data_IF_818951048986
#
_entry.id   IF_818951048986
#
_cell.length_a   1.000
_cell.length_b   1.000
_cell.length_c   1.000
_cell.angle_alpha   90.00
_cell.angle_beta   90.00
_cell.angle_gamma   90.00
#
_symmetry.space_group_name_H-M   'P 1'
#
loop_
_entity.id
_entity.type
_entity.pdbx_description
1 polymer ?
#
# COMPACT_ATOMS: atom_id res chain seq x y z
N UNK A 1 -8.63 -3.63 24.29
CA UNK A 1 -8.59 -4.37 26.24
C UNK A 1 -9.58 -3.61 26.93
N UNK A 2 -10.34 -4.39 27.52
CA UNK A 2 -11.24 -4.65 28.68
C UNK A 2 -12.61 -4.01 28.85
N UNK A 3 -13.61 -4.64 28.22
CA UNK A 3 -15.43 -4.24 28.47
C UNK A 3 -15.27 -5.81 29.91
N UNK A 4 -15.53 -5.45 31.05
CA UNK A 4 -15.80 -6.06 32.79
C UNK A 4 -16.60 -6.72 32.41
N UNK A 5 -17.49 -7.65 31.29
CA UNK A 5 -18.10 -8.52 31.25
C UNK A 5 -19.32 -8.45 30.91
N UNK A 6 -19.52 -8.12 29.13
CA UNK A 6 -20.72 -9.21 28.38
C UNK A 6 -20.83 -7.76 27.20
N UNK A 7 -20.08 -7.09 26.88
CA UNK A 7 -20.47 -6.05 25.75
C UNK A 7 -18.78 -5.52 25.32
N UNK A 8 -18.50 -6.46 24.25
CA UNK A 8 -17.47 -5.83 23.93
C UNK A 8 -16.74 -4.70 22.95
N UNK A 9 -18.11 -3.83 22.90
CA UNK A 9 -17.17 -3.03 22.03
C UNK A 9 -17.80 -1.74 22.72
N UNK A 10 -18.73 -1.93 23.44
CA UNK A 10 -18.91 -0.96 24.76
C UNK A 10 -19.98 0.54 24.53
N UNK A 11 -21.02 -0.31 23.47
CA UNK A 11 -21.79 0.21 22.74
C UNK A 11 -23.75 0.24 23.95
N UNK A 12 -23.05 -0.90 24.98
CA UNK A 12 -24.54 -0.62 25.88
C UNK A 12 -25.08 -1.81 25.72
N UNK A 13 -24.92 -2.73 24.80
CA UNK A 13 -25.66 -4.30 24.65
C UNK A 13 -25.19 -5.08 25.44
N UNK A 14 -25.91 -5.87 25.70
CA UNK A 14 -25.40 -6.97 26.43
C UNK A 14 -25.59 -8.64 25.90
N UNK A 15 -25.57 -8.84 24.78
CA UNK A 15 -26.16 -10.11 24.76
C UNK A 15 -25.33 -10.97 22.80
N UNK A 16 -25.48 -12.19 23.02
CA UNK A 16 -24.60 -12.81 21.34
C UNK A 16 -24.97 -12.42 20.04
N UNK A 17 -25.27 -10.94 20.01
CA UNK A 17 -25.90 -10.69 18.44
C UNK A 17 -24.77 -9.71 17.77
N UNK A 18 -23.24 -10.05 18.25
CA UNK A 18 -21.78 -9.76 17.31
C UNK A 18 -21.68 -10.16 16.75
N UNK A 19 -21.59 -10.64 15.42
CA UNK A 19 -20.93 -11.04 14.38
C UNK A 19 -19.56 -10.52 14.21
N UNK A 20 -18.94 -9.44 14.77
CA UNK A 20 -18.38 -7.95 14.43
C UNK A 20 -16.36 -8.63 15.81
N UNK A 21 -16.67 -10.02 15.91
CA UNK A 21 -14.93 -10.45 16.15
C UNK A 21 -14.58 -11.02 14.75
N UNK A 22 -13.99 -10.07 14.19
CA UNK A 22 -13.05 -10.83 12.98
C UNK A 22 -12.25 -11.70 13.75
N UNK A 23 -12.57 -12.67 13.29
CA UNK A 23 -11.78 -14.20 13.52
C UNK A 23 -11.18 -14.11 12.61
N UNK A 24 -10.00 -13.88 12.53
CA UNK A 24 -8.66 -14.37 11.62
C UNK A 24 -8.30 -15.87 11.44
N UNK A 25 -8.54 -15.68 10.24
CA UNK A 25 -8.79 -17.60 9.92
C UNK A 25 -9.57 -18.33 9.23
N UNK A 26 -10.70 -17.19 9.50
CA UNK A 26 -12.13 -17.99 8.98
C UNK A 26 -12.37 -17.81 7.09
N UNK A 27 -13.20 -18.33 6.66
CA UNK A 27 -12.91 -18.16 5.04
C UNK A 27 -14.01 -17.25 4.79
N UNK A 28 -13.23 -15.76 3.59
CA UNK A 28 -13.83 -14.92 2.89
C UNK A 28 -13.71 -15.08 1.42
N UNK A 29 -14.78 -14.08 1.09
CA UNK A 29 -14.92 -14.09 -0.12
C UNK A 29 -15.11 -12.58 -0.63
N UNK A 30 -14.75 -11.47 -0.06
CA UNK A 30 -15.10 -10.22 -0.47
C UNK A 30 -13.86 -9.75 1.14
N UNK A 31 -13.01 -8.39 0.55
CA UNK A 31 -12.16 -7.46 1.38
C UNK A 31 -13.56 -7.19 2.72
N UNK A 32 -14.49 -6.95 2.31
CA UNK A 32 -15.60 -6.50 3.68
C UNK A 32 -15.97 -7.70 4.37
N UNK A 33 -15.79 -8.83 4.26
CA UNK A 33 -15.96 -9.73 5.04
C UNK A 33 -15.39 -10.20 6.28
N UNK A 34 -13.87 -8.95 6.40
CA UNK A 34 -13.08 -9.27 7.07
C UNK A 34 -12.95 -7.79 8.13
N UNK A 35 -13.92 -6.83 7.76
CA UNK A 35 -13.97 -5.62 8.50
C UNK A 35 -14.28 -5.44 9.63
N UNK A 36 -13.73 -4.82 10.65
CA UNK A 36 -13.37 -3.35 9.87
C UNK A 36 -11.00 -4.01 9.86
N UNK A 37 -10.87 -4.70 10.62
CA UNK A 37 -9.23 -4.50 11.12
C UNK A 37 -9.11 -5.78 10.29
N UNK A 38 -9.54 -6.72 9.14
CA UNK A 38 -8.79 -7.83 8.48
C UNK A 38 -8.57 -7.54 6.95
N UNK A 39 -7.85 -8.02 6.43
CA UNK A 39 -8.10 -8.45 4.59
C UNK A 39 -8.17 -9.90 4.56
N UNK A 40 -9.67 -9.61 3.31
CA UNK A 40 -9.26 -11.18 2.82
C UNK A 40 -7.93 -11.84 1.92
N UNK A 41 -7.60 -12.73 2.30
CA UNK A 41 -6.48 -12.71 1.41
C UNK A 41 -5.94 -14.52 1.04
N UNK A 42 -5.71 -14.51 -0.21
CA UNK A 42 -5.73 -16.21 -0.55
C UNK A 42 -3.99 -16.61 -0.02
N UNK A 43 -3.96 -17.91 1.04
CA UNK A 43 -3.36 -18.00 1.60
C UNK A 43 -2.74 -19.16 0.68
N UNK A 44 -0.89 -19.07 0.48
CA UNK A 44 -0.16 -20.11 -1.01
C UNK A 44 -0.27 -21.85 -0.44
N UNK A 45 -0.69 -21.37 1.28
CA UNK A 45 -0.01 -23.02 1.68
C UNK A 45 -1.30 -23.93 1.82
N UNK A 46 -2.59 -23.20 1.61
CA UNK A 46 -3.82 -23.85 1.80
C UNK A 46 -4.52 -23.55 0.45
N UNK A 47 -3.93 -22.65 -0.32
CA UNK A 47 -4.78 -22.49 -1.33
C UNK A 47 -6.64 -21.66 -1.01
N UNK A 48 -6.43 -21.15 0.10
CA UNK A 48 -8.53 -20.70 0.61
C UNK A 48 -8.41 -19.34 0.44
N UNK A 49 -9.09 -18.69 0.61
CA UNK A 49 -9.70 -17.15 1.29
C UNK A 49 -9.75 -17.17 2.24
N UNK A 50 -9.21 -16.79 3.54
CA UNK A 50 -9.50 -16.49 4.82
C UNK A 50 -8.77 -15.04 5.10
N UNK A 51 -9.81 -14.39 5.52
CA UNK A 51 -9.23 -13.28 6.92
C UNK A 51 -8.03 -13.33 7.64
N UNK A 52 -7.17 -12.50 7.49
CA UNK A 52 -5.89 -11.90 7.93
C UNK A 52 -5.60 -10.81 8.23
N UNK A 53 -4.48 -11.03 9.29
CA UNK A 53 -4.18 -9.75 9.71
C UNK A 53 -3.21 -8.99 8.92
N UNK A 54 -3.81 -8.07 8.48
CA UNK A 54 -2.64 -6.70 7.77
C UNK A 54 -1.39 -6.62 7.99
N UNK A 55 -0.29 -6.38 7.29
CA UNK A 55 1.32 -6.23 7.74
C UNK A 55 1.89 -5.32 6.55
N UNK A 56 2.75 -4.65 6.67
CA UNK A 56 3.74 -4.19 6.18
C UNK A 56 5.02 -4.04 6.29
N UNK A 57 5.80 -5.38 7.16
CA UNK A 57 6.74 -5.93 6.50
C UNK A 57 6.36 -7.48 7.24
N UNK A 58 7.57 -8.28 7.51
CA UNK A 58 7.40 -9.68 8.31
C UNK A 58 7.37 -9.52 9.82
N UNK A 59 7.68 -8.15 10.51
CA UNK A 59 7.87 -8.08 11.71
C UNK A 59 6.48 -7.33 12.27
N UNK A 60 5.49 -6.99 11.54
CA UNK A 60 4.01 -7.07 11.81
C UNK A 60 3.86 -8.40 12.25
N UNK A 61 4.17 -9.58 11.63
CA UNK A 61 3.34 -11.04 11.55
C UNK A 61 3.70 -11.56 12.75
N UNK A 62 3.28 -12.62 13.40
CA UNK A 62 3.53 -13.70 14.12
C UNK A 62 4.66 -14.36 13.89
N UNK A 63 5.10 -14.45 15.16
CA UNK A 63 6.53 -15.82 15.24
C UNK A 63 6.10 -16.45 14.62
N UNK A 64 6.97 -17.07 13.45
CA UNK A 64 6.99 -18.23 11.97
C UNK A 64 6.11 -18.19 10.83
N UNK A 65 5.65 -16.77 11.09
CA UNK A 65 4.42 -15.90 9.66
C UNK A 65 5.40 -15.00 8.82
N UNK A 66 5.23 -14.55 7.76
CA UNK A 66 5.67 -13.85 6.76
C UNK A 66 4.22 -12.60 6.51
N UNK A 67 5.17 -11.36 5.88
CA UNK A 67 4.07 -10.77 5.33
C UNK A 67 3.93 -11.06 3.63
N UNK A 68 3.21 -10.92 3.03
CA UNK A 68 2.90 -11.39 1.85
C UNK A 68 2.14 -9.91 1.07
N UNK A 69 2.01 -9.89 -0.05
CA UNK A 69 1.34 -8.34 -0.48
C UNK A 69 -0.21 -9.10 -0.95
N UNK A 70 -1.39 -8.25 -0.80
CA UNK A 70 -2.71 -8.43 -1.08
C UNK A 70 -2.34 -8.14 -2.77
N UNK A 71 -2.79 -9.71 -3.64
CA UNK A 71 -2.99 -8.83 -4.62
C UNK A 71 -4.09 -7.63 -5.13
N UNK A 72 -4.21 -6.60 -5.83
CA UNK A 72 -4.83 -5.84 -6.20
C UNK A 72 -4.53 -4.54 -4.93
N UNK A 73 -3.32 -4.33 -4.61
CA UNK A 73 -3.34 -3.33 -3.65
C UNK A 73 -2.76 -2.65 -3.64
N UNK A 74 -2.33 -1.41 -2.85
CA UNK A 74 -1.31 -0.01 -2.90
C UNK A 74 -0.45 -0.64 -1.52
N UNK A 75 0.19 -1.31 -1.72
CA UNK A 75 1.14 -1.25 -0.17
C UNK A 75 0.38 -1.56 0.98
N UNK A 76 -0.73 -3.11 0.28
CA UNK A 76 -1.21 -3.59 1.79
C UNK A 76 -0.63 -5.12 1.85
N UNK A 77 0.00 -5.31 2.62
CA UNK A 77 0.01 -6.94 3.41
C UNK A 77 -0.68 -7.56 4.19
N UNK A 78 -0.52 -9.13 3.81
CA UNK A 78 -1.46 -10.00 4.70
C UNK A 78 -0.48 -10.94 5.30
N UNK A 79 -0.45 -11.33 6.81
CA UNK A 79 0.17 -12.12 7.28
C UNK A 79 -0.28 -13.55 6.93
N UNK A 80 0.36 -14.61 6.47
CA UNK A 80 0.38 -15.86 6.36
C UNK A 80 1.55 -17.05 7.03
N UNK A 81 1.39 -17.83 6.88
CA UNK A 81 2.09 -19.19 7.32
C UNK A 81 3.33 -19.70 5.61
N UNK A 82 4.24 -19.00 6.12
CA UNK A 82 5.22 -19.45 5.17
C UNK A 82 4.77 -20.69 4.22
N UNK A 83 4.49 -20.52 2.70
CA UNK A 83 4.32 -22.21 1.90
C UNK A 83 5.58 -22.72 2.47
N UNK A 84 5.65 -24.07 2.03
CA UNK A 84 7.24 -24.91 2.23
C UNK A 84 7.87 -24.75 0.76
N UNK A 85 8.23 -23.43 0.76
CA UNK A 85 9.12 -22.55 -0.47
C UNK A 85 10.37 -21.72 0.21
N UNK A 86 11.31 -21.48 -1.07
CA UNK A 86 12.54 -20.86 -0.06
C UNK A 86 12.33 -19.15 0.47
N UNK A 87 12.72 -19.56 1.80
CA UNK A 87 12.86 -18.48 2.68
C UNK A 87 13.98 -16.98 1.71
N UNK A 88 13.47 -15.72 2.61
CA UNK A 88 14.74 -14.95 2.16
C UNK A 88 16.14 -15.40 2.12
N UNK A 89 16.53 -14.50 1.04
CA UNK A 89 18.10 -15.02 0.38
C UNK A 89 18.39 -16.11 -0.01
N UNK A 90 17.61 -16.76 -0.27
CA UNK A 90 17.68 -18.35 -0.97
C UNK A 90 17.75 -18.17 -2.42
N UNK A 91 18.54 -18.79 -3.19
CA UNK A 91 18.16 -18.32 -4.42
C UNK A 91 17.20 -19.01 -4.99
N UNK A 92 16.59 -18.76 -5.81
CA UNK A 92 15.30 -18.62 -6.94
C UNK A 92 15.52 -18.71 -8.44
N UNK A 93 14.96 -19.03 -9.00
CA UNK A 93 14.56 -19.14 -10.57
C UNK A 93 13.45 -18.29 -11.42
N UNK A 94 12.38 -18.24 -10.29
CA UNK A 94 10.92 -17.44 -10.66
C UNK A 94 10.22 -17.12 -8.57
N UNK A 95 9.46 -16.23 -9.09
CA UNK A 95 8.47 -16.08 -8.09
C UNK A 95 7.87 -17.13 -7.16
N UNK A 96 7.86 -17.99 -8.05
CA UNK A 96 7.05 -19.35 -7.19
C UNK A 96 8.13 -20.43 -6.79
N UNK A 97 8.89 -19.61 -6.84
CA UNK A 97 10.31 -20.60 -5.63
C UNK A 97 10.18 -19.88 -4.11
N UNK A 98 9.58 -18.61 -4.19
CA UNK A 98 9.67 -18.24 -2.83
C UNK A 98 8.98 -18.08 -2.20
N UNK A 99 9.25 -17.68 -0.68
CA UNK A 99 7.84 -18.09 -0.14
C UNK A 99 6.80 -16.47 0.09
N UNK A 100 7.80 -15.24 -0.11
CA UNK A 100 7.16 -14.10 0.01
C UNK A 100 6.55 -13.81 -1.76
N UNK A 101 6.19 -15.02 -3.03
CA UNK A 101 6.41 -14.39 -4.24
C UNK A 101 7.54 -13.98 -4.36
N UNK A 102 8.29 -13.68 -4.13
CA UNK A 102 9.21 -12.46 -5.30
C UNK A 102 10.62 -13.15 -5.23
N UNK A 103 11.18 -13.26 -6.19
CA UNK A 103 12.00 -13.62 -6.93
C UNK A 103 13.18 -12.63 -7.77
N UNK A 104 13.99 -11.96 -6.71
CA UNK A 104 14.43 -10.38 -7.54
C UNK A 104 15.90 -10.91 -7.37
N UNK A 105 16.68 -10.52 -8.56
CA UNK A 105 17.99 -10.59 -8.62
C UNK A 105 18.57 -12.22 -8.65
N UNK A 106 17.66 -13.39 -8.84
CA UNK A 106 18.05 -14.64 -8.37
C UNK A 106 17.79 -15.15 -7.15
N UNK A 107 17.29 -13.97 -6.10
CA UNK A 107 17.17 -14.72 -4.91
C UNK A 107 16.00 -14.06 -4.11
N UNK A 108 15.03 -14.83 -3.52
CA UNK A 108 14.18 -14.77 -2.75
C UNK A 108 14.24 -13.29 -1.81
N UNK A 109 13.13 -12.53 -2.34
CA UNK A 109 13.38 -11.21 -0.84
C UNK A 109 12.06 -11.11 -0.17
N UNK A 110 11.93 -10.43 0.66
CA UNK A 110 11.09 -9.83 1.44
C UNK A 110 10.17 -8.65 1.09
N UNK A 111 8.30 -9.26 1.13
CA UNK A 111 7.97 -7.75 0.56
C UNK A 111 8.42 -6.64 1.55
N UNK A 112 8.47 -5.37 1.01
CA UNK A 112 8.18 -4.21 1.68
C UNK A 112 7.25 -3.15 1.31
N UNK A 113 6.70 -2.47 2.26
CA UNK A 113 5.64 -1.62 1.99
C UNK A 113 6.65 0.01 2.41
N UNK A 114 7.96 0.15 2.75
CA UNK A 114 8.63 0.61 2.88
C UNK A 114 9.63 0.85 3.59
N UNK A 115 11.04 1.80 3.65
CA UNK A 115 12.13 1.61 3.94
C UNK A 115 12.48 1.07 4.90
N UNK A 116 11.43 0.79 6.48
CA UNK A 116 11.90 0.61 7.47
C UNK A 116 11.72 -0.85 7.91
N UNK A 117 10.85 -1.35 7.08
CA UNK A 117 10.81 -2.91 6.43
C UNK A 117 11.72 -3.38 5.56
N UNK A 118 13.06 -3.06 5.47
CA UNK A 118 14.06 -2.94 5.22
C UNK A 118 15.28 -3.33 5.82
N UNK A 119 15.65 -3.77 6.93
CA UNK A 119 16.71 -3.34 7.69
C UNK A 119 17.99 -3.67 7.61
N UNK A 120 18.26 -4.47 6.41
CA UNK A 120 19.76 -4.66 5.88
C UNK A 120 20.23 -3.11 5.17
N UNK A 121 21.63 -2.74 5.79
CA UNK A 121 22.12 -1.82 5.05
C UNK A 121 22.29 -1.96 3.90
N UNK A 122 22.34 -2.76 3.08
CA UNK A 122 23.27 -2.73 1.83
C UNK A 122 21.69 -3.41 0.66
N UNK A 123 20.51 -3.18 1.14
CA UNK A 123 19.48 -3.09 0.59
C UNK A 123 18.32 -1.71 1.27
N UNK A 124 17.66 -1.48 -0.29
CA UNK A 124 16.73 -0.71 -0.25
C UNK A 124 15.45 -1.65 -0.64
N UNK A 125 13.88 -0.53 -0.26
CA UNK A 125 12.70 -1.04 -0.44
C UNK A 125 12.34 -0.62 -1.99
N UNK A 126 12.67 -1.49 -2.90
CA UNK A 126 12.66 -1.15 -3.87
C UNK A 126 11.55 -1.73 -4.74
N UNK A 127 11.00 -0.82 -5.78
CA UNK A 127 9.60 -1.47 -6.77
C UNK A 127 10.48 -2.57 -7.60
N UNK A 128 9.68 -3.09 -7.77
CA UNK A 128 10.03 -4.38 -8.46
C UNK A 128 8.16 -5.64 -9.26
N UNK A 129 8.52 -6.28 -10.20
CA UNK A 129 7.27 -6.81 -10.77
C UNK A 129 7.47 -6.90 -12.16
N UNK A 130 5.84 -7.33 -12.62
CA UNK A 130 5.86 -7.04 -14.15
C UNK A 130 3.87 -6.34 -14.59
N UNK A 131 4.11 -5.26 -14.94
CA UNK A 131 3.24 -4.46 -14.99
C UNK A 131 1.71 -5.66 -16.02
N UNK A 132 2.63 -6.39 -16.58
CA UNK A 132 2.01 -6.67 -17.99
C UNK A 132 0.79 -8.04 -17.26
N UNK A 133 1.39 -8.56 -16.32
CA UNK A 133 0.79 -9.94 -15.26
C UNK A 133 -0.19 -9.20 -14.49
N UNK A 134 -0.06 -7.77 -13.73
CA UNK A 134 -0.50 -6.83 -12.78
C UNK A 134 0.17 -6.99 -11.86
N UNK A 135 1.32 -7.24 -11.65
CA UNK A 135 2.21 -7.22 -10.66
C UNK A 135 2.99 -6.03 -10.11
N UNK A 136 3.22 -5.31 -8.99
CA UNK A 136 3.53 -4.19 -8.86
C UNK A 136 4.19 -4.23 -7.19
N UNK A 137 4.93 -4.25 -7.08
CA UNK A 137 5.20 -4.61 -5.91
C UNK A 137 6.90 -3.95 -4.90
N UNK A 138 7.02 -3.22 -3.71
CA UNK A 138 8.26 -3.33 -3.19
C UNK A 138 8.56 -4.66 -2.67
N UNK A 139 9.75 -4.52 -2.88
CA UNK A 139 10.59 -5.29 -2.30
C UNK A 139 11.86 -4.75 -1.38
N UNK A 140 12.55 -6.21 -0.34
CA UNK A 140 14.18 -5.33 0.24
C UNK A 140 14.97 -6.57 -0.37
N UNK A 141 15.34 -5.49 -1.59
CA UNK A 141 16.47 -5.79 -2.44
C UNK A 141 17.92 -5.21 -2.41
N UNK A 142 18.80 -6.07 -2.87
CA UNK A 142 20.51 -5.00 -2.97
C UNK A 142 20.07 -3.76 -3.93
N UNK A 143 20.97 -2.67 -3.56
CA UNK A 143 20.74 -1.61 -4.02
C UNK A 143 21.50 -2.12 -5.85
N UNK A 144 20.57 -2.08 -6.57
CA UNK A 144 21.60 -2.31 -8.22
C UNK A 144 22.46 -1.19 -8.44
N UNK A 145 23.60 -1.83 -8.95
CA UNK A 145 24.86 -1.40 -9.13
C UNK A 145 24.90 -0.10 -9.81
N UNK A 146 25.52 0.79 -9.59
CA UNK A 146 25.34 2.28 -10.32
C UNK A 146 23.98 3.34 -10.19
N UNK A 147 22.71 2.50 -8.81
CA UNK A 147 21.63 3.71 -8.98
C UNK A 147 22.38 3.93 -7.69
N UNK A 148 21.68 5.62 -7.24
CA UNK A 148 21.69 6.39 -6.65
C UNK A 148 20.59 6.09 -5.02
N UNK A 149 21.08 6.13 -4.12
CA UNK A 149 20.23 6.07 -2.95
C UNK A 149 18.85 7.34 -2.75
N UNK A 150 18.38 7.00 -1.43
CA UNK A 150 17.33 8.24 -1.34
C UNK A 150 18.18 9.35 -0.95
N UNK A 151 17.54 10.84 -1.71
CA UNK A 151 17.87 11.61 -1.44
C UNK A 151 19.25 11.84 -2.75
N UNK A 152 19.60 11.55 -3.04
CA UNK A 152 20.26 11.61 -4.39
C UNK A 152 19.74 12.01 -5.69
N UNK A 153 20.52 12.73 -6.73
CA UNK A 153 20.04 13.45 -7.93
C UNK A 153 19.07 11.87 -8.67
N UNK A 154 17.99 11.90 -8.96
CA UNK A 154 17.69 10.81 -10.17
C UNK A 154 17.83 11.39 -11.57
N UNK A 155 18.71 11.86 -12.17
CA UNK A 155 18.85 12.74 -13.21
C UNK A 155 20.05 11.10 -14.01
N UNK A 156 19.37 10.73 -15.29
CA UNK A 156 20.46 9.86 -16.09
C UNK A 156 21.22 10.68 -16.89
N UNK A 157 20.62 11.50 -17.37
CA UNK A 157 21.69 12.46 -18.06
C UNK A 157 21.12 14.13 -18.15
N UNK A 158 21.63 14.55 -18.55
CA UNK A 158 21.49 16.44 -18.42
C UNK A 158 19.92 16.82 -18.55
N UNK A 159 19.51 17.00 -17.99
CA UNK A 159 17.62 17.25 -18.26
C UNK A 159 16.63 15.86 -17.89
N UNK A 160 17.48 14.84 -17.58
CA UNK A 160 16.45 13.71 -18.06
C UNK A 160 16.80 12.85 -16.94
N UNK A 161 15.14 12.74 -16.33
CA UNK A 161 15.14 12.24 -14.82
C UNK A 161 14.73 11.45 -15.20
N UNK A 162 14.71 9.98 -14.18
CA UNK A 162 14.25 8.69 -14.17
C UNK A 162 14.51 7.99 -13.41
N UNK A 163 13.80 7.57 -12.77
CA UNK A 163 13.10 6.54 -11.12
C UNK A 163 14.12 4.99 -11.43
N UNK A 164 14.35 4.75 -12.64
CA UNK A 164 15.34 3.43 -13.00
C UNK A 164 17.25 4.04 -12.34
N UNK A 165 17.03 5.00 -12.07
CA UNK A 165 18.26 5.50 -11.75
C UNK A 165 18.72 5.24 -9.90
N UNK A 166 17.04 5.20 -9.60
CA UNK A 166 17.31 5.36 -7.81
C UNK A 166 16.83 3.76 -7.65
N UNK A 167 17.82 3.59 -6.33
CA UNK A 167 17.52 2.11 -5.67
C UNK A 167 16.58 1.55 -5.36
N UNK A 168 15.37 2.80 -5.15
CA UNK A 168 13.92 2.68 -5.12
C UNK A 168 13.01 2.49 -6.08
N UNK A 169 13.57 3.21 -7.39
CA UNK A 169 12.77 2.42 -8.31
C UNK A 169 12.00 3.97 -8.69
N UNK A 170 12.17 5.01 -7.82
CA UNK A 170 11.49 6.42 -7.91
C UNK A 170 12.18 7.59 -7.10
N UNK A 171 11.70 8.38 -8.71
CA UNK A 171 12.32 9.67 -8.27
C UNK A 171 11.40 11.04 -8.07
N UNK A 172 11.51 11.81 -7.65
CA UNK A 172 10.23 13.06 -6.94
C UNK A 172 10.56 13.98 -8.14
N UNK A 173 9.96 13.78 -9.43
CA UNK A 173 9.93 14.83 -10.74
C UNK A 173 8.61 15.83 -10.07
N UNK A 174 7.91 15.99 -9.08
CA UNK A 174 7.12 17.22 -8.68
C UNK A 174 7.98 18.03 -7.53
N UNK A 175 9.17 17.66 -7.24
CA UNK A 175 9.95 18.44 -6.65
C UNK A 175 10.33 19.76 -7.36
N UNK A 176 10.94 20.95 -7.14
CA UNK A 176 11.78 21.59 -7.86
C UNK A 176 13.09 21.34 -9.18
N UNK A 177 13.41 21.44 -9.97
CA UNK A 177 13.66 20.76 -11.28
C UNK A 177 15.26 20.78 -10.71
N UNK A 178 15.83 21.56 -9.58
CA UNK A 178 17.43 21.48 -8.53
C UNK A 178 17.10 20.88 -7.72
N UNK A 179 15.94 20.20 -7.48
CA UNK A 179 15.70 18.84 -6.19
C UNK A 179 14.83 17.67 -6.50
N UNK A 180 14.77 17.40 -8.05
CA UNK A 180 14.50 15.82 -8.38
C UNK A 180 15.44 15.03 -7.53
N UNK A 181 15.01 13.97 -6.43
CA UNK A 181 15.72 13.63 -5.56
C UNK A 181 15.45 11.87 -5.76
N UNK A 182 16.01 10.68 -5.98
CA UNK A 182 15.34 9.39 -5.64
C UNK A 182 14.88 9.72 -3.87
N UNK A 183 13.23 9.03 -4.23
CA UNK A 183 12.77 8.64 -3.07
C UNK A 183 12.18 7.90 -2.46
N UNK A 184 11.63 7.07 -1.25
CA UNK A 184 11.34 6.11 -0.30
C UNK A 184 9.92 5.82 -1.24
N UNK A 185 9.85 4.70 -1.33
CA UNK A 185 8.39 4.12 -1.08
C UNK A 185 8.27 4.24 0.60
N UNK A 186 6.70 4.44 0.54
CA UNK A 186 5.99 4.48 1.62
C UNK A 186 4.43 4.10 1.44
N UNK A 187 4.13 3.72 2.52
CA UNK A 187 2.89 2.98 2.85
C UNK A 187 1.98 4.06 4.01
N UNK A 188 2.69 4.90 4.45
CA UNK A 188 2.08 6.35 4.85
C UNK A 188 2.53 7.52 4.89
N UNK A 189 1.83 8.53 5.43
CA UNK A 189 2.68 9.81 5.41
C UNK A 189 4.08 9.89 6.46
N UNK A 190 3.94 9.14 7.39
CA UNK A 190 5.06 8.99 8.20
C UNK A 190 6.09 8.59 7.60
N UNK A 191 6.28 7.89 6.27
CA UNK A 191 7.75 7.12 5.42
C UNK A 191 8.26 8.36 4.98
N UNK A 192 7.47 9.36 5.00
CA UNK A 192 7.89 10.51 3.91
C UNK A 192 8.44 11.72 4.85
N UNK A 193 9.42 12.56 4.14
CA UNK A 193 10.36 13.89 4.93
C UNK A 193 9.31 14.73 5.27
N UNK A 194 9.37 15.75 6.38
CA UNK A 194 8.20 16.57 6.62
C UNK A 194 7.23 17.52 4.76
N UNK A 195 8.35 17.92 4.29
CA UNK A 195 7.40 18.22 3.18
C UNK A 195 7.07 17.50 2.01
N UNK A 196 7.47 16.36 2.25
CA UNK A 196 6.56 14.93 1.24
C UNK A 196 5.21 14.26 1.56
N UNK A 197 4.39 14.15 0.49
CA UNK A 197 3.37 13.30 0.51
C UNK A 197 3.64 12.05 0.51
N UNK A 198 2.77 10.77 0.37
CA UNK A 198 2.61 9.26 0.05
C UNK A 198 1.51 9.39 -0.64
N UNK A 199 2.00 9.28 -1.95
CA UNK A 199 1.28 8.56 -3.17
C UNK A 199 1.58 7.68 -4.18
N UNK A 200 0.43 7.16 -4.54
CA UNK A 200 0.20 6.14 -5.76
C UNK A 200 1.10 6.56 -6.95
N UNK A 201 2.20 6.06 -7.12
CA UNK A 201 3.26 6.28 -8.38
C UNK A 201 3.57 6.05 -9.70
N UNK A 202 3.06 4.61 -9.44
CA UNK A 202 2.76 3.08 -10.37
C UNK A 202 1.39 2.77 -10.01
N UNK A 203 1.07 1.81 -11.09
CA UNK A 203 -0.03 1.02 -11.04
C UNK A 203 0.06 0.15 -12.22
N UNK A 204 -0.55 -1.04 -11.76
CA UNK A 204 -0.94 -2.01 -13.49
C UNK A 204 -2.12 -1.60 -13.56
N UNK A 205 -2.05 -1.75 -15.36
CA UNK A 205 -3.51 -1.28 -15.58
C UNK A 205 -4.05 -3.14 -15.63
N UNK A 206 -3.75 -3.92 -15.67
CA UNK A 206 -3.90 -5.29 -15.42
C UNK A 206 -4.29 -5.97 -14.22
N UNK A 207 -5.84 -6.63 -14.25
CA UNK A 207 -5.88 -6.84 -12.62
C UNK A 207 -5.40 -8.31 -12.22
N UNK A 208 -4.18 -8.50 -11.40
CA UNK A 208 -4.07 -9.73 -11.60
C UNK A 208 -4.58 -10.76 -11.01
N UNK A 209 -4.47 -12.01 -11.33
CA UNK A 209 -5.10 -13.47 -11.28
C UNK A 209 -6.10 -13.82 -10.07
N UNK A 210 -5.54 -13.17 -8.99
CA UNK A 210 -5.45 -13.65 -7.89
C UNK A 210 -6.48 -12.27 -6.65
N UNK A 211 -6.71 -11.67 -7.63
CA UNK A 211 -7.70 -10.52 -6.85
C UNK A 211 -8.51 -10.70 -5.99
N UNK A 212 -8.60 -10.29 -5.14
CA UNK A 212 -9.97 -10.56 -3.65
C UNK A 212 -11.02 -9.21 -4.53
N UNK A 213 -12.01 -9.35 -4.69
CA UNK A 213 -12.92 -8.19 -4.52
C UNK A 213 -12.99 -7.30 -3.78
N UNK A 214 -13.70 -6.12 -3.58
CA UNK A 214 -13.80 -5.49 -2.11
C UNK A 214 -15.09 -5.71 -1.62
N UNK A 215 -16.12 -5.94 -2.09
CA UNK A 215 -17.38 -6.04 -2.02
C UNK A 215 -18.11 -6.39 -3.27
N UNK A 216 -19.46 -7.13 -2.80
CA UNK A 216 -20.31 -7.44 -3.42
C UNK A 216 -21.14 -6.78 -4.61
N UNK A 217 -21.42 -5.56 -4.17
CA UNK A 217 -21.67 -4.05 -4.52
C UNK A 217 -20.42 -3.29 -5.57
N UNK A 218 -19.32 -3.65 -5.25
CA UNK A 218 -18.32 -3.19 -5.29
C UNK A 218 -17.63 -3.61 -7.18
N UNK A 219 -18.63 -3.45 -8.10
CA UNK A 219 -17.95 -3.85 -9.83
C UNK A 219 -16.84 -3.76 -10.40
N UNK A 220 -16.31 -3.08 -9.84
CA UNK A 220 -14.77 -2.89 -9.94
C UNK A 220 -13.27 -3.10 -10.13
N UNK A 221 -12.84 -3.96 -10.67
CA UNK A 221 -11.53 -4.76 -10.39
C UNK A 221 -10.40 -3.87 -9.46
N UNK A 222 -9.91 -4.67 -8.65
CA UNK A 222 -8.82 -3.87 -8.00
C UNK A 222 -7.47 -4.23 -9.46
N UNK A 223 -6.41 -3.44 -8.81
CA UNK A 223 -5.15 -3.57 -9.36
C UNK A 223 -3.93 -3.08 -8.90
N UNK A 224 -2.93 -4.04 -8.75
CA UNK A 224 -1.89 -3.67 -7.68
C UNK A 224 -1.27 -2.28 -8.19
N UNK A 225 -0.88 -1.78 -7.20
CA UNK A 225 0.02 -0.24 -7.16
C UNK A 225 1.03 -0.29 -6.27
N UNK A 226 1.64 0.69 -6.62
CA UNK A 226 2.81 0.92 -5.35
C UNK A 226 2.80 2.67 -5.32
N UNK A 227 2.90 2.79 -3.84
CA UNK A 227 3.30 4.45 -3.55
C UNK A 227 4.63 5.11 -3.42
N UNK A 228 5.04 6.09 -3.14
CA UNK A 228 6.29 6.45 -2.77
C UNK A 228 6.01 8.00 -2.36
N UNK A 229 6.78 8.68 -1.87
CA UNK A 229 7.28 10.22 -1.27
C UNK A 229 7.35 10.69 -2.70
N UNK A 230 6.37 11.81 -2.48
CA UNK A 230 6.80 13.34 -3.52
C UNK A 230 6.30 14.34 -3.16
N UNK A 231 6.39 15.27 -3.54
CA UNK A 231 6.65 16.76 -3.47
C UNK A 231 5.53 17.10 -3.40
N UNK A 232 4.07 17.72 -2.59
CA UNK A 232 3.23 17.96 -3.05
C UNK A 232 3.17 19.34 -4.36
N UNK A 233 2.21 18.85 -5.39
CA UNK A 233 2.19 19.43 -6.41
C UNK A 233 1.49 20.82 -6.16
N UNK A 234 0.64 21.30 -5.67
CA UNK A 234 -0.29 21.98 -5.31
C UNK A 234 -0.05 23.75 -4.32
N UNK A 235 -0.73 24.68 -4.49
CA UNK A 235 -0.42 25.44 -3.86
C UNK A 235 -0.92 25.39 -2.21
N UNK A 236 -0.09 26.35 -1.31
CA UNK A 236 -0.37 26.41 0.12
C UNK A 236 -2.15 26.84 0.57
N UNK A 237 -2.34 26.32 1.40
CA UNK A 237 -4.19 26.26 2.15
C UNK A 237 -4.85 25.37 2.32
N UNK A 238 -4.11 24.06 1.33
CA UNK A 238 -5.35 22.35 1.13
C UNK A 238 -6.08 22.48 3.14
N UNK A 239 -7.01 21.96 3.25
CA UNK A 239 -7.65 21.34 4.19
C UNK A 239 -6.76 19.93 4.77
N UNK A 240 -6.72 19.72 6.18
CA UNK A 240 -6.36 19.09 6.97
C UNK A 240 -7.40 18.02 6.87
N UNK A 241 -6.64 16.31 7.17
CA UNK A 241 -7.42 15.40 7.08
C UNK A 241 -9.17 15.45 8.33
N UNK A 242 -10.16 14.41 8.04
CA UNK A 242 -11.18 14.89 8.64
C UNK A 242 -11.94 16.19 8.34
N UNK A 243 -11.55 17.19 7.39
CA UNK A 243 -12.14 18.43 6.88
C UNK A 243 -12.97 17.53 5.68
N UNK A 244 -14.69 18.19 5.48
CA UNK A 244 -14.89 18.08 4.39
C UNK A 244 -14.52 18.16 2.76
N UNK A 245 -14.36 17.85 1.66
CA UNK A 245 -13.78 17.98 0.48
C UNK A 245 -15.19 17.55 -0.59
N UNK A 246 -15.12 18.67 -1.41
CA UNK A 246 -15.91 18.16 -2.68
C UNK A 246 -14.48 17.55 -4.10
N UNK A 247 -13.42 17.17 -3.50
CA UNK A 247 -12.38 17.23 -4.45
C UNK A 247 -11.00 16.99 -3.93
N UNK A 248 -9.92 15.78 -4.40
CA UNK A 248 -8.84 15.89 -4.12
C UNK A 248 -7.93 16.92 -3.62
N UNK A 249 -8.30 18.19 -4.73
CA UNK A 249 -7.58 19.27 -4.67
C UNK A 249 -7.15 20.07 -3.50
N UNK A 250 -8.75 20.05 -2.79
CA UNK A 250 -8.69 20.73 -1.57
C UNK A 250 -8.02 19.78 -0.32
N UNK A 251 -7.65 18.80 -0.63
CA UNK A 251 -6.54 17.92 0.78
C UNK A 251 -5.41 17.97 0.35
N UNK A 252 -4.85 18.07 2.10
CA UNK A 252 -3.19 18.07 2.02
C UNK A 252 -2.54 16.98 1.10
N UNK A 253 -3.35 15.77 1.25
CA UNK A 253 -2.32 14.31 0.60
C UNK A 253 -3.47 14.26 -0.66
N UNK A 254 -3.93 15.26 -1.22
CA UNK A 254 -4.72 14.90 -2.22
C UNK A 254 -6.01 13.62 -2.39
N UNK A 255 -6.32 13.32 -1.33
CA UNK A 255 -7.14 12.40 -1.01
C UNK A 255 -8.58 12.58 -0.05
N UNK A 256 -9.72 12.80 -0.92
CA UNK A 256 -10.73 13.34 -0.57
C UNK A 256 -11.82 11.66 -1.16
N UNK A 257 -12.16 11.28 0.44
CA UNK A 257 -12.82 9.67 -0.28
C UNK A 257 -14.05 9.83 1.04
N UNK A 258 -15.12 9.15 0.17
CA UNK A 258 -16.15 8.96 0.90
C UNK A 258 -15.34 7.54 2.23
N UNK A 259 -16.34 8.32 3.77
CA UNK A 259 -15.93 7.46 4.60
C UNK A 259 -16.45 6.56 5.34
N UNK A 260 -17.97 6.60 4.43
CA UNK A 260 -18.69 4.95 5.22
C UNK A 260 -19.37 4.93 3.40
N UNK A 261 -19.75 3.89 2.92
CA UNK A 261 -20.69 3.52 1.96
C UNK A 261 -21.60 4.29 1.49
N UNK A 262 -22.38 4.82 2.84
CA UNK A 262 -23.94 5.11 2.76
C UNK A 262 -23.76 6.83 3.03
N UNK A 263 -23.08 7.55 3.10
CA UNK A 263 -22.61 8.58 3.40
C UNK A 263 -21.95 9.42 2.68
N UNK A 264 -22.64 10.47 1.47
CA UNK A 264 -21.86 10.49 0.13
C UNK A 264 -20.86 11.66 0.52
N UNK A 265 -20.80 12.13 1.70
CA UNK A 265 -19.85 13.14 2.69
C UNK A 265 -18.30 12.37 2.13
N UNK A 266 -17.59 13.38 1.29
CA UNK A 266 -16.23 13.23 1.42
C UNK A 266 -15.44 14.10 2.37
N UNK A 267 -14.55 13.32 2.67
CA UNK A 267 -13.44 14.04 3.67
C UNK A 267 -11.45 13.81 3.13
N UNK A 268 -11.39 14.84 3.24
CA UNK A 268 -9.84 14.68 3.42
C UNK A 268 -9.18 13.80 4.44
N UNK A 269 -8.29 12.71 3.83
CA UNK A 269 -7.74 11.93 4.36
C UNK A 269 -6.64 11.56 4.14
N UNK A 270 -5.64 10.93 4.38
CA UNK A 270 -4.25 9.96 3.68
C UNK A 270 -4.20 8.48 4.09
N UNK A 271 -3.56 8.20 3.57
CA UNK A 271 -2.80 6.72 3.56
C UNK A 271 -2.33 6.39 5.05
N UNK A 272 -2.85 5.38 5.26
CA UNK A 272 -2.08 4.48 6.39
C UNK A 272 -1.66 3.22 6.41
N UNK A 273 -1.08 2.55 7.31
CA UNK A 273 -0.27 1.11 7.44
C UNK A 273 -1.45 0.86 9.08
N UNK A 274 -1.32 1.67 10.27
CA UNK A 274 -1.75 1.74 11.40
C UNK A 274 -3.07 2.36 11.64
N UNK A 275 -3.41 2.52 12.43
CA UNK A 275 -4.31 3.46 13.36
C UNK A 275 -3.42 4.70 14.09
N UNK A 276 -2.38 4.22 14.22
CA UNK A 276 -1.71 5.30 15.05
C UNK A 276 -1.14 6.47 13.98
N UNK A 277 -1.39 5.81 12.16
CA UNK A 277 -1.07 6.65 11.69
C UNK A 277 -2.03 8.04 11.21
N UNK A 278 -3.05 7.46 11.89
CA UNK A 278 -4.51 8.29 11.39
C UNK A 278 -4.91 9.02 12.97
N UNK A 279 -5.20 10.77 12.61
CA UNK A 279 -6.03 11.74 13.49
C UNK A 279 -6.65 10.53 14.15
N UNK A 280 -6.81 11.64 15.80
CA UNK A 280 -8.00 11.32 16.87
C UNK A 280 -9.03 11.32 16.07
N UNK A 281 -9.89 10.12 16.49
CA UNK A 281 -11.02 10.05 16.30
C UNK A 281 -11.27 9.11 14.88
N UNK A 282 -10.24 8.43 14.33
CA UNK A 282 -10.40 7.86 12.60
C UNK A 282 -9.20 6.70 12.96
N UNK A 283 -9.68 5.64 12.15
CA UNK A 283 -8.63 4.28 12.25
C UNK A 283 -8.29 4.10 10.84
N UNK A 284 -7.48 3.11 11.19
CA UNK A 284 -7.12 3.02 9.48
C UNK A 284 -7.89 2.12 8.83
N UNK A 285 -8.63 1.78 7.67
CA UNK A 285 -8.75 1.01 7.14
C UNK A 285 -9.10 0.57 5.39
N UNK A 286 -8.82 -0.63 5.67
CA UNK A 286 -8.38 -0.89 3.62
C UNK A 286 -9.54 -0.80 3.14
N UNK A 287 -9.44 0.46 1.87
CA UNK A 287 -10.51 0.84 1.29
C UNK A 287 -9.87 0.89 -0.39
N UNK A 288 -11.28 0.57 -1.27
CA UNK A 288 -10.38 1.04 -3.34
C UNK A 288 -10.39 2.36 -2.60
N UNK A 289 -9.05 2.65 -3.76
CA UNK A 289 -8.85 4.08 -3.65
C UNK A 289 -8.72 3.89 -5.56
N UNK A 290 -8.85 5.36 -6.10
CA UNK A 290 -8.73 5.30 -7.82
C UNK A 290 -7.29 5.15 -8.30
N UNK A 291 -6.83 5.21 -9.06
CA UNK A 291 -5.57 5.45 -9.48
C UNK A 291 -5.05 7.05 -9.97
N UNK A 292 -5.66 7.91 -9.10
CA UNK A 292 -5.55 9.31 -9.10
C UNK A 292 -4.57 9.48 -8.44
N UNK A 293 -3.98 10.53 -8.73
CA UNK A 293 -2.37 11.19 -7.53
C UNK A 293 -2.55 12.57 -8.33
N UNK A 294 -1.37 13.54 -7.78
CA UNK A 294 -0.64 14.73 -8.60
C UNK A 294 0.61 13.90 -9.35
N UNK A 295 1.15 12.64 -9.12
CA UNK A 295 2.29 12.19 -9.92
C UNK A 295 1.74 11.72 -11.09
N UNK A 296 0.69 11.22 -11.30
CA UNK A 296 0.09 10.16 -12.59
C UNK A 296 -0.32 11.57 -13.33
N UNK A 297 -0.96 12.51 -12.93
CA UNK A 297 -1.54 14.01 -13.48
C UNK A 297 -0.46 14.23 -13.92
N UNK A 298 0.80 14.56 -13.64
CA UNK A 298 1.80 15.92 -14.05
C UNK A 298 3.18 15.08 -15.24
N UNK A 299 2.97 13.50 -14.32
CA UNK A 299 4.05 12.71 -15.08
C UNK A 299 3.82 12.43 -16.58
N UNK A 300 2.89 13.55 -17.09
CA UNK A 300 2.63 12.79 -18.62
C UNK A 300 3.56 13.44 -19.66
N UNK A 301 4.80 14.26 -19.29
CA UNK A 301 6.55 14.31 -19.75
C UNK A 301 7.31 13.59 -19.82
N UNK A 302 7.15 12.47 -19.17
CA UNK A 302 8.22 11.85 -18.61
C UNK A 302 6.98 10.22 -19.04
N UNK A 303 7.04 9.99 -19.95
CA UNK A 303 6.01 8.60 -19.90
C UNK A 303 5.56 7.85 -18.89
N UNK A 304 5.35 8.28 -17.56
CA UNK A 304 4.39 7.74 -16.82
C UNK A 304 3.31 7.43 -16.51
N UNK A 305 2.63 6.75 -16.57
CA UNK A 305 1.44 6.30 -16.30
C UNK A 305 0.40 7.35 -16.17
N UNK A 306 -0.71 7.54 -17.25
CA UNK A 306 -2.04 8.72 -17.24
C UNK A 306 -2.71 8.11 -16.21
N UNK A 307 -2.98 8.79 -14.85
CA UNK A 307 -4.38 9.02 -14.02
C UNK A 307 -5.47 8.37 -14.56
N UNK A 308 -5.69 7.27 -13.97
CA UNK A 308 -7.36 6.68 -14.43
C UNK A 308 -8.21 6.41 -13.04
N UNK A 309 -9.08 7.09 -13.20
CA UNK A 309 -10.50 7.04 -12.10
C UNK A 309 -10.85 5.72 -12.22
N UNK A 310 -10.95 4.95 -13.53
CA UNK A 310 -11.70 3.70 -13.64
C UNK A 310 -10.94 2.56 -13.02
N UNK A 311 -9.61 2.50 -13.03
CA UNK A 311 -8.97 1.43 -12.09
C UNK A 311 -8.71 2.05 -10.15
N UNK A 312 -8.86 0.68 -9.72
CA UNK A 312 -8.49 0.89 -8.17
C UNK A 312 -8.07 -0.20 -7.34
N UNK A 313 -7.50 0.54 -6.28
CA UNK A 313 -6.39 -0.70 -6.19
C UNK A 313 -7.08 -0.75 -4.11
N UNK A 314 -6.65 -1.60 -3.46
CA UNK A 314 -6.95 -1.51 -1.98
C UNK A 314 -5.68 -0.81 -1.26
N UNK A 315 -6.19 0.40 -0.53
CA UNK A 315 -5.28 0.59 0.12
C UNK A 315 -5.59 1.05 1.88
N UNK A 316 -4.82 0.86 2.64
CA UNK A 316 -5.20 1.15 4.00
C UNK A 316 -5.28 2.80 3.94
N UNK A 317 -6.12 3.48 4.59
CA UNK A 317 -6.90 4.84 4.27
C UNK A 317 -7.59 5.27 5.63
N UNK A 318 -7.16 6.55 6.17
CA UNK A 318 -7.67 7.05 7.46
C UNK A 318 -9.56 7.35 7.30
N UNK A 319 -10.07 6.31 8.39
CA UNK A 319 -11.78 6.48 8.49
C UNK A 319 -11.92 6.78 9.96
N UNK A 320 -13.37 7.80 9.94
CA UNK A 320 -14.06 7.75 11.15
C UNK A 320 -14.95 6.55 11.59
N UNK A 321 -14.87 5.98 12.27
CA UNK A 321 -14.87 4.34 12.66
C UNK A 321 -17.09 4.38 12.58
#
# INVERSE_FOLDING_TARGET
EVCDGLDNDCNGLTDGDDPSCVVFGQPCTYHTDCYPEGVCARHATTNQLICSVPCAGDADCASGEICSKVPGSAQVGFCQIPPALKLNAQACGDDTECASGLCVSGACVALCLNEANCPAADKSCGLVGDLSIGLVVGACASDPAGTGSTGTACEASPGVWDGAVCATGHCDLLAAESTRWCSTLCASKADCLPAQQCNIVLYSAVAHADVVPYDPLFAKPLTSAAMACQSPGFPPGPKTDGATCTGASQCQGMHCFGLLPSDPTLFCTRFCVTDADCMSGMQCKPTPVTMVSPWLTNSASIGAQPANDQLHALAGICKFP
#
